data_IF_138526170171
#
_entry.id   IF_138526170171
#
_cell.length_a   1.000
_cell.length_b   1.000
_cell.length_c   1.000
_cell.angle_alpha   90.00
_cell.angle_beta   90.00
_cell.angle_gamma   90.00
#
_symmetry.space_group_name_H-M   'P 1'
#
loop_
_entity.id
_entity.type
_entity.pdbx_description
1 polymer ?
#
# COMPACT_ATOMS: atom_id res chain seq x y z
N UNK A 1 -24.26 -0.81 4.61
CA UNK A 1 -23.76 -2.64 4.65
C UNK A 1 -22.42 -2.69 4.39
N UNK A 2 -21.47 -2.43 5.90
CA UNK A 2 -20.14 -2.17 4.77
C UNK A 2 -19.75 -3.84 5.23
N UNK A 3 -19.60 -4.39 3.82
CA UNK A 3 -18.63 -5.76 3.88
C UNK A 3 -17.67 -5.52 3.78
N UNK A 4 -16.95 -5.80 5.16
CA UNK A 4 -15.86 -5.66 5.83
C UNK A 4 -15.11 -6.50 4.71
N UNK A 5 -13.99 -6.20 4.00
CA UNK A 5 -12.79 -7.40 3.21
C UNK A 5 -12.31 -8.08 4.54
N UNK A 6 -12.69 -8.80 5.01
CA UNK A 6 -12.28 -9.55 6.04
C UNK A 6 -11.10 -10.10 5.47
N UNK A 7 -9.73 -9.07 6.04
CA UNK A 7 -8.37 -9.54 5.95
C UNK A 7 -8.15 -11.08 6.34
N UNK A 8 -7.73 -11.50 5.26
CA UNK A 8 -7.24 -12.88 5.71
C UNK A 8 -6.07 -12.07 6.75
N UNK A 9 -6.75 -12.45 7.86
CA UNK A 9 -5.69 -12.30 9.33
C UNK A 9 -4.71 -13.30 8.90
N UNK A 10 -3.15 -13.10 8.71
CA UNK A 10 -2.08 -14.21 8.13
C UNK A 10 -2.46 -15.30 9.14
N UNK A 11 -2.71 -16.44 8.24
CA UNK A 11 -3.45 -17.60 8.47
C UNK A 11 -2.41 -18.10 9.13
N UNK A 12 -2.44 -18.72 10.69
CA UNK A 12 -1.75 -19.86 11.20
C UNK A 12 -1.40 -20.60 9.80
N UNK A 13 0.12 -21.01 10.11
CA UNK A 13 1.59 -21.94 9.48
C UNK A 13 0.66 -23.12 10.13
N UNK A 14 -0.38 -24.14 8.46
CA UNK A 14 -0.83 -25.03 9.17
C UNK A 14 0.20 -26.69 8.45
N UNK A 15 1.13 -26.15 7.84
CA UNK A 15 2.66 -26.45 8.09
C UNK A 15 3.66 -26.21 7.56
N UNK A 16 4.91 -26.61 8.87
CA UNK A 16 6.24 -26.44 8.93
C UNK A 16 6.54 -26.19 6.98
N UNK A 17 7.26 -24.56 6.91
CA UNK A 17 7.74 -24.87 5.83
C UNK A 17 9.31 -25.45 5.61
N UNK A 18 9.82 -25.86 7.17
CA UNK A 18 11.16 -26.17 7.36
C UNK A 18 11.12 -27.42 7.14
N UNK A 19 10.16 -28.60 7.23
CA UNK A 19 10.16 -29.60 7.52
C UNK A 19 8.87 -30.39 7.39
N UNK A 20 8.01 -29.77 6.71
CA UNK A 20 6.60 -30.11 6.10
C UNK A 20 5.95 -30.80 7.12
N UNK A 21 6.13 -31.09 8.31
CA UNK A 21 5.16 -31.36 9.60
C UNK A 21 3.92 -30.46 9.98
N UNK A 22 2.74 -30.97 9.94
CA UNK A 22 1.32 -30.54 10.23
C UNK A 22 1.75 -30.00 11.79
N UNK A 23 2.98 -30.36 12.50
CA UNK A 23 2.79 -30.18 14.01
C UNK A 23 3.03 -28.41 14.32
N UNK A 24 2.52 -27.67 13.62
CA UNK A 24 2.59 -26.55 14.30
C UNK A 24 1.81 -26.02 15.26
N UNK A 25 2.62 -25.57 16.27
CA UNK A 25 1.80 -25.03 17.65
C UNK A 25 1.68 -23.54 17.63
N UNK A 26 0.84 -22.48 18.46
CA UNK A 26 0.63 -20.95 18.71
C UNK A 26 1.03 -21.47 20.08
N UNK A 27 2.55 -21.13 20.50
CA UNK A 27 3.22 -20.88 22.02
C UNK A 27 3.64 -19.35 21.59
N UNK A 28 4.21 -18.98 23.15
CA UNK A 28 5.33 -18.11 23.34
C UNK A 28 6.88 -18.82 23.22
N UNK A 29 7.43 -18.81 22.51
CA UNK A 29 9.02 -19.86 22.50
C UNK A 29 9.68 -18.88 23.37
N UNK A 30 10.89 -19.81 23.95
CA UNK A 30 11.59 -19.43 24.75
C UNK A 30 12.48 -18.51 24.27
N UNK A 31 12.36 -16.87 25.17
CA UNK A 31 12.94 -15.81 24.75
C UNK A 31 12.52 -15.25 24.14
N UNK A 32 11.16 -15.29 23.93
CA UNK A 32 10.51 -14.23 22.91
C UNK A 32 9.29 -13.93 24.32
N UNK A 33 8.52 -12.53 24.02
CA UNK A 33 7.34 -12.10 24.63
C UNK A 33 5.97 -12.12 23.69
N UNK A 34 5.79 -12.82 22.65
CA UNK A 34 4.90 -12.79 21.74
C UNK A 34 4.41 -14.16 21.18
N UNK A 35 3.31 -14.54 20.90
CA UNK A 35 2.71 -16.14 20.17
C UNK A 35 3.13 -16.09 19.08
N UNK A 36 4.01 -17.01 18.73
CA UNK A 36 4.53 -17.73 17.04
C UNK A 36 3.68 -18.80 16.67
N UNK A 37 3.89 -18.98 15.61
CA UNK A 37 3.88 -20.86 15.12
C UNK A 37 4.92 -21.26 15.27
N UNK A 38 4.94 -22.74 15.93
CA UNK A 38 6.62 -23.09 16.25
C UNK A 38 5.94 -24.32 16.18
N UNK A 39 7.42 -25.28 14.95
CA UNK A 39 7.08 -26.55 14.64
C UNK A 39 7.55 -27.34 16.25
N UNK A 40 6.40 -27.93 16.44
CA UNK A 40 6.87 -29.19 17.38
C UNK A 40 7.60 -30.39 17.29
N UNK A 41 7.47 -30.73 15.78
CA UNK A 41 8.79 -31.66 14.86
C UNK A 41 10.07 -31.38 14.93
N UNK A 42 10.75 -30.27 14.48
CA UNK A 42 11.97 -29.70 14.40
C UNK A 42 12.20 -28.31 15.09
N UNK A 43 11.35 -27.33 16.05
CA UNK A 43 11.67 -26.43 16.30
C UNK A 43 11.31 -25.33 15.76
N UNK A 44 11.37 -25.24 14.53
CA UNK A 44 11.45 -23.95 13.44
C UNK A 44 10.36 -22.89 14.03
N UNK A 45 10.62 -21.76 14.55
CA UNK A 45 9.31 -20.73 14.91
C UNK A 45 9.98 -19.97 13.54
N UNK A 46 8.34 -19.66 13.22
CA UNK A 46 8.13 -19.32 12.06
C UNK A 46 7.50 -17.41 12.29
N UNK A 47 8.50 -16.34 12.10
CA UNK A 47 8.06 -15.30 12.18
C UNK A 47 7.36 -14.75 11.20
N UNK A 48 6.04 -13.86 11.20
CA UNK A 48 5.37 -12.95 10.33
C UNK A 48 5.49 -11.61 10.74
N UNK A 49 5.94 -11.09 9.71
CA UNK A 49 6.35 -9.56 9.43
C UNK A 49 4.91 -8.98 8.56
N UNK A 50 4.69 -7.85 8.83
CA UNK A 50 4.29 -6.41 8.23
C UNK A 50 4.45 -6.91 6.67
N UNK A 51 3.80 -7.13 5.90
CA UNK A 51 4.00 -7.11 4.12
C UNK A 51 4.24 -5.33 4.07
N UNK A 52 4.96 -5.12 3.20
CA UNK A 52 4.95 -3.85 2.39
C UNK A 52 4.47 -3.93 1.24
N UNK A 53 4.23 -2.76 1.01
CA UNK A 53 3.06 -1.65 -0.20
C UNK A 53 4.24 -0.88 -0.77
N UNK A 54 4.74 -0.86 -1.78
CA UNK A 54 5.44 0.24 -2.42
C UNK A 54 4.65 1.15 -3.57
N UNK A 55 4.90 2.25 -3.94
CA UNK A 55 4.21 3.02 -5.24
C UNK A 55 4.35 4.24 -5.20
N UNK A 56 4.14 4.87 -6.53
CA UNK A 56 3.70 6.07 -7.04
C UNK A 56 3.08 6.99 -6.50
N UNK A 57 2.67 8.45 -6.47
CA UNK A 57 2.50 9.08 -6.67
C UNK A 57 2.42 10.31 -8.27
N UNK A 58 2.14 9.63 -9.16
CA UNK A 58 2.95 10.04 -10.49
C UNK A 58 2.44 11.43 -10.42
N UNK A 59 2.85 12.69 -10.91
CA UNK A 59 2.20 14.12 -11.00
C UNK A 59 2.99 14.64 -12.36
N UNK A 60 1.75 15.09 -13.23
CA UNK A 60 1.89 15.60 -14.36
C UNK A 60 1.37 16.93 -14.33
N UNK A 61 2.19 18.23 -14.48
CA UNK A 61 1.68 19.36 -14.09
C UNK A 61 1.05 19.52 -12.72
N UNK A 62 -0.40 19.64 -13.15
CA UNK A 62 -1.14 20.13 -11.75
C UNK A 62 -2.40 18.55 -11.33
N UNK A 63 -2.00 17.44 -12.09
CA UNK A 63 -2.46 16.58 -12.40
C UNK A 63 -1.92 15.19 -11.92
N UNK A 64 -2.60 14.46 -11.08
CA UNK A 64 -2.11 12.69 -10.87
C UNK A 64 -2.66 11.70 -11.81
N UNK A 65 -1.59 10.77 -11.51
CA UNK A 65 -2.56 9.56 -12.36
C UNK A 65 -2.96 8.85 -11.39
N UNK A 66 -4.15 7.94 -11.72
CA UNK A 66 -4.41 7.10 -10.95
C UNK A 66 -4.82 5.99 -12.12
N UNK A 67 -4.90 4.99 -11.57
CA UNK A 67 -4.95 3.66 -12.24
C UNK A 67 -6.86 2.84 -12.07
N UNK A 68 -7.55 1.94 -12.12
CA UNK A 68 -8.67 1.76 -11.81
C UNK A 68 -8.26 0.22 -11.86
N UNK A 69 -8.66 0.08 -10.97
CA UNK A 69 -8.70 -1.58 -10.74
C UNK A 69 -9.21 -2.86 -11.77
N UNK A 70 -8.21 -3.74 -12.18
CA UNK A 70 -8.90 -4.74 -13.24
C UNK A 70 -9.06 -5.73 -11.77
N UNK A 71 -8.47 -5.90 -10.91
CA UNK A 71 -8.64 -7.37 -9.87
C UNK A 71 -8.98 -6.76 -8.47
N UNK A 72 -9.55 -8.09 -7.77
CA UNK A 72 -9.81 -7.94 -6.27
C UNK A 72 -8.82 -7.72 -5.18
N UNK A 73 -9.03 -7.32 -4.15
CA UNK A 73 -9.83 -6.42 -3.88
C UNK A 73 -10.40 -5.31 -4.31
N UNK A 74 -11.50 -4.95 -4.56
CA UNK A 74 -11.90 -3.14 -5.12
C UNK A 74 -11.73 -3.04 -6.32
N UNK A 75 -12.20 -4.48 -7.28
CA UNK A 75 -12.32 -3.86 -8.49
C UNK A 75 -13.24 -2.62 -8.81
N UNK A 76 -12.57 -2.45 -10.02
CA UNK A 76 -13.33 -1.24 -10.77
C UNK A 76 -13.24 0.10 -9.85
N UNK A 77 -12.70 0.47 -8.45
CA UNK A 77 -12.31 1.54 -8.09
C UNK A 77 -10.98 1.88 -8.29
N UNK A 78 -11.21 3.18 -8.16
CA UNK A 78 -9.29 3.83 -8.40
C UNK A 78 -8.43 3.61 -7.73
N UNK A 79 -6.84 3.73 -7.57
CA UNK A 79 -5.88 4.08 -7.07
C UNK A 79 -4.87 4.50 -7.53
N UNK A 80 -3.41 4.36 -6.60
CA UNK A 80 -2.24 5.26 -7.14
C UNK A 80 -1.58 3.93 -7.27
N UNK A 81 -1.01 3.92 -8.69
CA UNK A 81 -0.17 2.42 -8.70
C UNK A 81 0.53 1.86 -7.70
N UNK A 82 0.38 1.11 -7.16
CA UNK A 82 1.32 -0.15 -6.22
C UNK A 82 0.59 -0.70 -6.02
N UNK A 83 1.85 -1.90 -5.62
CA UNK A 83 1.72 -3.65 -5.03
C UNK A 83 2.79 -4.11 -3.78
N UNK A 84 3.01 -4.81 -3.69
CA UNK A 84 4.18 -5.80 -3.15
C UNK A 84 5.31 -5.63 -3.48
N UNK A 85 6.04 -5.05 -1.96
CA UNK A 85 7.31 -5.08 -2.52
C UNK A 85 7.69 -6.55 -2.79
N UNK A 86 9.09 -7.04 -3.50
CA UNK A 86 9.13 -8.52 -3.80
C UNK A 86 10.72 -8.33 -3.37
N UNK A 87 11.10 -9.59 -2.91
CA UNK A 87 12.49 -10.00 -2.41
C UNK A 87 13.34 -9.50 -3.42
N UNK A 88 14.20 -8.93 -2.52
CA UNK A 88 15.59 -8.67 -3.60
C UNK A 88 15.50 -7.20 -4.40
N UNK A 89 14.54 -6.34 -4.35
CA UNK A 89 14.56 -5.35 -4.59
C UNK A 89 14.25 -4.15 -3.45
N UNK A 90 14.91 -3.11 -4.11
CA UNK A 90 14.78 -1.53 -3.24
C UNK A 90 13.49 -0.82 -3.28
N UNK A 91 12.58 -0.45 -2.31
CA UNK A 91 11.65 0.36 -2.12
C UNK A 91 11.34 1.05 -3.84
N UNK A 92 12.47 1.93 -3.71
CA UNK A 92 12.41 2.55 -5.11
C UNK A 92 12.20 2.05 -6.58
N UNK A 93 13.16 0.94 -6.48
CA UNK A 93 12.80 -0.49 -7.77
C UNK A 93 11.80 -0.80 -7.67
N UNK A 94 11.01 -1.15 -6.43
CA UNK A 94 9.75 -1.97 -6.08
C UNK A 94 8.59 -0.31 -6.91
N UNK A 95 8.55 0.80 -6.50
CA UNK A 95 7.78 1.91 -6.65
C UNK A 95 7.71 1.99 -8.39
N UNK A 96 8.88 2.07 -8.91
CA UNK A 96 9.14 2.07 -10.29
C UNK A 96 8.39 0.83 -11.04
N UNK A 97 9.00 -0.36 -10.74
CA UNK A 97 7.91 -1.60 -11.34
C UNK A 97 6.54 -1.46 -11.31
N UNK A 98 5.88 -0.71 -10.26
CA UNK A 98 4.35 -1.30 -9.91
C UNK A 98 3.82 -0.60 -10.76
N UNK A 99 4.29 1.06 -11.01
CA UNK A 99 4.20 2.59 -11.64
C UNK A 99 3.85 1.55 -13.35
N UNK A 100 5.23 1.11 -13.67
CA UNK A 100 5.43 0.56 -15.32
C UNK A 100 4.17 -0.28 -15.18
N UNK A 101 4.03 -1.57 -14.40
CA UNK A 101 3.26 -2.96 -14.53
C UNK A 101 1.54 -2.49 -14.80
N UNK A 102 1.36 -1.41 -13.56
CA UNK A 102 0.03 -0.97 -13.62
C UNK A 102 -0.32 0.03 -14.39
N UNK A 103 0.10 1.04 -15.37
CA UNK A 103 0.13 2.12 -15.34
C UNK A 103 0.69 1.77 -16.98
N UNK A 104 1.61 1.32 -17.14
CA UNK A 104 2.30 1.60 -18.22
C UNK A 104 3.26 3.11 -18.35
N UNK A 105 3.47 3.84 -17.31
CA UNK A 105 3.81 4.96 -16.81
C UNK A 105 5.32 4.72 -16.63
N UNK A 106 6.64 5.33 -17.50
CA UNK A 106 7.94 5.63 -17.01
C UNK A 106 7.77 7.57 -16.15
N UNK A 107 8.52 6.94 -14.70
CA UNK A 107 8.61 8.10 -14.27
C UNK A 107 10.08 8.66 -13.73
N UNK A 108 10.12 9.61 -13.13
CA UNK A 108 11.31 9.96 -12.57
C UNK A 108 11.02 9.73 -10.86
N UNK A 109 11.48 9.13 -10.09
CA UNK A 109 10.55 9.12 -8.53
C UNK A 109 11.86 10.00 -7.61
N UNK A 110 10.72 10.97 -7.26
CA UNK A 110 11.14 11.66 -6.36
C UNK A 110 11.12 11.14 -4.66
N UNK A 111 11.25 12.17 -3.83
CA UNK A 111 10.85 11.76 -2.28
C UNK A 111 10.12 10.56 -2.11
N UNK A 112 10.59 10.11 -0.79
CA UNK A 112 9.38 9.45 0.15
C UNK A 112 8.30 10.25 0.65
N UNK A 113 6.81 10.00 0.23
CA UNK A 113 5.84 10.68 0.67
C UNK A 113 5.20 10.52 1.66
N UNK A 114 5.02 9.46 1.70
CA UNK A 114 3.92 8.66 2.49
C UNK A 114 4.12 7.17 3.30
N UNK A 115 4.12 7.07 4.85
CA UNK A 115 4.25 5.93 5.24
C UNK A 115 3.17 6.17 5.99
N UNK A 116 2.45 4.39 5.76
CA UNK A 116 1.13 4.34 6.02
C UNK A 116 1.14 3.04 6.67
N UNK A 117 0.72 2.71 8.31
CA UNK A 117 0.89 1.33 8.81
C UNK A 117 -0.89 1.20 8.93
N UNK A 118 -0.76 0.33 8.23
CA UNK A 118 -2.33 -0.73 8.79
C UNK A 118 -1.97 -2.00 9.28
N UNK A 119 -2.03 -1.68 10.88
CA UNK A 119 -1.92 -2.63 12.12
C UNK A 119 -2.86 -3.99 11.92
N UNK A 120 -4.44 -3.68 11.74
CA UNK A 120 -5.00 -4.38 11.42
C UNK A 120 -4.76 -5.47 10.09
N UNK A 121 -3.96 -5.17 9.10
CA UNK A 121 -4.15 -6.03 8.07
C UNK A 121 -2.74 -6.51 8.04
N UNK A 122 -1.66 -6.17 8.67
CA UNK A 122 -0.11 -6.31 8.76
C UNK A 122 0.49 -5.87 7.19
N UNK A 123 0.69 -4.42 7.11
CA UNK A 123 0.52 -3.50 6.38
C UNK A 123 1.46 -2.78 6.37
N UNK A 124 2.07 -2.25 5.62
CA UNK A 124 3.00 -0.73 5.70
C UNK A 124 3.07 -0.51 4.02
N UNK A 125 2.23 0.82 4.10
CA UNK A 125 2.38 1.50 2.43
C UNK A 125 3.63 2.49 2.39
N UNK A 126 3.78 2.96 1.48
CA UNK A 126 5.45 3.13 1.08
C UNK A 126 5.28 4.00 -0.22
N UNK A 127 4.90 5.29 -0.25
CA UNK A 127 4.69 5.73 -1.55
C UNK A 127 5.16 6.83 -1.79
N UNK A 128 5.89 6.90 -3.02
CA UNK A 128 6.72 8.06 -3.42
C UNK A 128 6.12 9.48 -4.31
N UNK A 129 6.66 10.00 -4.57
CA UNK A 129 6.36 11.38 -5.48
C UNK A 129 7.14 11.10 -6.53
N UNK A 130 6.00 11.04 -7.79
CA UNK A 130 7.09 11.14 -8.82
C UNK A 130 6.82 11.57 -10.19
N UNK A 131 7.15 12.18 -11.06
CA UNK A 131 7.33 13.01 -12.17
C UNK A 131 6.88 12.20 -13.37
N UNK A 132 5.97 12.17 -13.63
CA UNK A 132 5.73 11.77 -15.65
C UNK A 132 7.01 11.96 -16.03
N UNK A 133 7.41 11.12 -17.00
CA UNK A 133 8.63 11.85 -18.17
C UNK A 133 8.13 12.11 -19.47
N UNK A 134 6.67 11.23 -20.24
CA UNK A 134 5.71 11.57 -20.89
C UNK A 134 3.91 11.38 -20.34
N UNK A 135 3.19 12.07 -21.44
CA UNK A 135 2.05 11.39 -21.31
C UNK A 135 1.68 10.19 -22.19
N UNK A 136 2.73 9.26 -21.97
CA UNK A 136 2.64 7.91 -22.80
C UNK A 136 2.22 6.99 -21.49
N UNK A 137 1.09 6.12 -21.05
CA UNK A 137 0.84 5.23 -20.37
C UNK A 137 -0.66 4.99 -20.67
N UNK A 138 -0.92 3.36 -20.57
CA UNK A 138 -1.73 3.07 -20.33
C UNK A 138 -2.21 1.75 -19.54
N UNK A 139 -3.09 1.08 -19.85
CA UNK A 139 -3.61 -0.12 -18.32
C UNK A 139 -3.08 -0.89 -18.66
N UNK A 140 -1.84 -1.72 -17.51
CA UNK A 140 -1.76 -3.06 -17.76
C UNK A 140 -2.55 -4.23 -16.98
N UNK A 141 -2.08 -5.37 -16.93
CA UNK A 141 -3.05 -6.35 -16.80
C UNK A 141 -4.01 -6.31 -15.81
N UNK A 142 -3.52 -5.29 -14.66
CA UNK A 142 -4.16 -5.20 -13.35
C UNK A 142 -4.54 -3.79 -13.20
N UNK A 143 -5.10 -3.60 -14.30
CA UNK A 143 -5.39 -2.16 -14.71
C UNK A 143 -6.56 -1.74 -15.57
N UNK A 144 -7.86 -1.52 -15.38
CA UNK A 144 -8.91 -1.22 -16.15
C UNK A 144 -9.09 -0.31 -17.09
N UNK A 145 -8.54 1.00 -16.26
CA UNK A 145 -8.18 2.02 -16.69
C UNK A 145 -7.23 3.45 -16.85
N UNK A 146 -6.39 4.00 -16.70
CA UNK A 146 -5.36 4.47 -16.21
C UNK A 146 -5.58 6.27 -16.89
N UNK A 147 -5.75 7.16 -15.86
CA UNK A 147 -5.87 8.71 -16.71
C UNK A 147 -5.76 9.50 -15.33
N UNK A 148 -5.19 10.90 -16.00
CA UNK A 148 -4.76 12.02 -14.97
C UNK A 148 -6.19 12.61 -14.60
N UNK A 149 -5.68 13.29 -12.95
CA UNK A 149 -6.95 13.40 -12.66
C UNK A 149 -6.31 15.01 -12.23
N UNK A 150 -7.07 16.20 -12.29
CA UNK A 150 -6.84 17.66 -11.40
C UNK A 150 -7.67 17.06 -9.78
N UNK A 151 -7.42 18.12 -9.23
CA UNK A 151 -8.14 17.94 -7.54
C UNK A 151 -9.18 17.94 -7.87
N UNK A 152 -9.96 18.69 -8.83
CA UNK A 152 -11.72 18.58 -8.75
C UNK A 152 -12.27 17.24 -9.45
N UNK A 153 -11.73 16.75 -10.60
CA UNK A 153 -11.70 15.47 -10.58
C UNK A 153 -11.32 14.69 -10.32
N UNK A 154 -10.83 14.23 -9.25
CA UNK A 154 -10.45 12.74 -8.48
C UNK A 154 -11.93 12.50 -7.92
N UNK A 155 -12.09 11.22 -8.76
CA UNK A 155 -13.28 10.02 -7.97
C UNK A 155 -13.32 9.43 -6.26
N UNK A 156 -13.55 10.93 -5.31
CA UNK A 156 -13.20 10.16 -4.04
C UNK A 156 -13.72 9.20 -3.50
N UNK A 157 -14.86 9.57 -3.68
CA UNK A 157 -16.44 8.21 -3.35
C UNK A 157 -15.84 6.99 -4.14
N UNK A 158 -14.96 6.79 -5.05
CA UNK A 158 -14.69 5.98 -6.11
C UNK A 158 -13.42 5.38 -5.68
N UNK A 159 -12.71 5.44 -4.53
CA UNK A 159 -10.86 5.66 -4.22
C UNK A 159 -11.09 4.12 -3.52
N UNK A 160 -10.09 3.19 -4.28
CA UNK A 160 -10.04 1.99 -3.33
C UNK A 160 -9.88 2.07 -2.02
N UNK A 161 -9.06 2.69 -1.25
CA UNK A 161 -8.49 2.55 -0.30
C UNK A 161 -8.28 4.05 0.49
N UNK A 162 -8.37 3.94 1.56
CA UNK A 162 -8.15 5.03 2.60
C UNK A 162 -6.48 5.41 2.35
N UNK A 163 -5.66 4.53 2.13
CA UNK A 163 -4.43 5.14 2.34
C UNK A 163 -4.41 5.89 1.07
N UNK A 164 -5.00 5.48 0.24
CA UNK A 164 -4.73 6.67 -1.45
C UNK A 164 -5.35 7.91 -0.78
N UNK A 165 -7.27 7.88 -0.75
CA UNK A 165 -7.55 9.00 0.06
C UNK A 165 -6.37 9.73 0.71
N UNK A 166 -6.05 9.62 1.78
CA UNK A 166 -5.14 10.16 2.39
C UNK A 166 -3.71 10.75 2.16
N UNK A 167 -3.42 10.10 1.41
CA UNK A 167 -2.16 10.65 0.22
C UNK A 167 -2.44 11.50 -0.58
N UNK A 168 -3.45 11.55 -1.34
CA UNK A 168 -3.89 12.55 -2.22
C UNK A 168 -4.74 13.76 -1.34
N UNK A 169 -5.20 13.74 -0.66
CA UNK A 169 -5.78 15.11 0.64
C UNK A 169 -4.39 15.85 1.08
N UNK A 170 -3.35 14.73 1.51
CA UNK A 170 -1.91 15.84 1.76
C UNK A 170 -1.35 16.00 0.91
N UNK A 171 -1.35 15.19 -0.66
CA UNK A 171 -0.49 15.83 -1.82
C UNK A 171 -1.24 17.34 -1.94
N UNK A 172 -2.41 17.68 -2.15
CA UNK A 172 -2.87 19.09 -3.01
C UNK A 172 -2.71 19.85 -1.58
N UNK A 173 -2.80 19.56 -0.58
CA UNK A 173 -2.59 20.06 0.80
C UNK A 173 -1.59 20.82 0.32
N UNK A 174 -0.60 20.57 0.50
CA UNK A 174 1.00 20.57 -0.07
C UNK A 174 1.64 21.15 -0.72
N UNK A 175 0.95 20.50 -2.20
CA UNK A 175 0.63 21.65 -3.26
C UNK A 175 0.10 23.02 -3.50
N UNK A 176 -0.67 22.98 -2.35
CA UNK A 176 -1.24 24.59 -1.70
C UNK A 176 -0.41 25.24 -1.94
N UNK A 177 0.04 25.07 -0.60
CA UNK A 177 1.22 25.38 0.47
C UNK A 177 2.82 25.33 -0.14
N UNK A 178 2.88 24.79 -1.19
CA UNK A 178 4.35 24.62 -1.97
C UNK A 178 5.21 23.85 -1.10
N UNK A 179 5.12 23.09 -0.32
CA UNK A 179 5.71 22.92 0.67
C UNK A 179 5.26 21.11 0.93
N UNK A 180 6.23 20.66 0.36
CA UNK A 180 6.19 19.15 0.59
C UNK A 180 6.55 18.47 1.70
N UNK A 181 6.02 17.42 2.52
CA UNK A 181 6.68 17.01 2.82
C UNK A 181 6.43 15.55 3.40
N UNK A 182 7.49 14.43 3.91
CA UNK A 182 6.86 12.95 4.47
C UNK A 182 5.74 13.38 5.74
N UNK A 183 4.81 12.54 5.26
CA UNK A 183 3.60 11.85 6.00
C UNK A 183 3.55 10.41 6.71
N UNK A 184 4.14 10.92 8.16
CA UNK A 184 3.56 9.18 8.69
C UNK A 184 2.58 9.15 9.76
N UNK A 185 1.81 8.28 9.12
CA UNK A 185 0.25 7.95 9.90
C UNK A 185 0.40 6.55 10.42
N UNK A 186 -0.89 6.23 10.48
CA UNK A 186 -1.69 4.82 10.90
C UNK A 186 -3.16 4.91 10.12
N UNK A 187 -3.64 3.88 9.72
CA UNK A 187 -5.01 3.80 9.83
C UNK A 187 -5.79 2.73 10.71
N UNK A 188 -6.49 3.12 12.30
CA UNK A 188 -7.15 1.96 12.39
C UNK A 188 -8.12 1.26 11.85
N UNK A 189 -9.26 0.83 12.31
CA UNK A 189 -10.54 0.01 12.11
C UNK A 189 -11.48 0.83 11.99
N UNK A 190 -11.51 2.49 12.71
CA UNK A 190 -12.32 3.25 13.51
C UNK A 190 -12.25 4.48 13.37
N UNK A 191 -10.78 5.12 12.66
CA UNK A 191 -10.38 6.47 12.49
C UNK A 191 -11.51 6.64 11.02
N UNK A 192 -12.39 8.27 11.54
CA UNK A 192 -13.34 8.54 10.14
C UNK A 192 -11.88 9.35 9.52
N UNK A 193 -12.17 9.66 8.18
CA UNK A 193 -11.15 10.47 7.52
C UNK A 193 -11.79 11.95 8.23
N UNK A 194 -11.24 12.05 9.02
CA UNK A 194 -11.97 13.41 9.80
C UNK A 194 -10.82 14.51 9.10
N UNK A 195 -10.62 16.01 8.64
CA UNK A 195 -10.06 16.91 7.55
C UNK A 195 -8.98 17.44 9.22
N UNK A 196 -9.11 17.07 10.67
CA UNK A 196 -8.63 17.48 11.55
C UNK A 196 -7.07 16.82 12.28
N UNK A 197 -6.87 15.68 11.40
CA UNK A 197 -5.21 15.24 11.83
C UNK A 197 -4.41 15.88 10.91
N UNK A 198 -4.80 17.33 10.80
CA UNK A 198 -3.42 18.05 9.69
C UNK A 198 -2.79 18.60 10.90
N UNK A 199 -3.67 18.72 11.93
CA UNK A 199 -2.65 19.66 12.85
C UNK A 199 -2.04 20.02 13.94
N UNK A 200 -1.58 18.11 14.27
CA UNK A 200 -0.67 17.87 15.09
C UNK A 200 0.16 17.17 14.39
N UNK A 201 1.59 17.53 14.75
CA UNK A 201 2.65 17.31 14.28
C UNK A 201 4.14 18.50 13.72
#
# INVERSE_FOLDING_TARGET
MDALVAGAGVGAVKFCPSCGSPRVERVVPSGDTLVRDVCAACGAIHYQNPKVVVGCLPEWEDRVLLCRRAIEPRRGLWTLPAGFLENNETLATGALRETLEEAGANVTLGDLYAVISLPQISQVYMLFRARLLDQRFGPGPESLEVRLFAESEVPWESLAFRTIARTLRNYFLDRRLAAYRLHVSSIGRRTPITPDLLAAG
#
